data_IF_285929229619
#
_entry.id   IF_285929229619
#
_cell.length_a   1.000
_cell.length_b   1.000
_cell.length_c   1.000
_cell.angle_alpha   90.00
_cell.angle_beta   90.00
_cell.angle_gamma   90.00
#
_symmetry.space_group_name_H-M   'P 1'
#
loop_
_entity.id
_entity.type
_entity.pdbx_description
1 polymer ?
#
# COMPACT_ATOMS: atom_id res chain seq x y z
N UNK A 1 -2.10 -36.99 -52.87
CA UNK A 1 -0.69 -37.42 -51.71
C UNK A 1 -0.50 -35.57 -51.05
N UNK A 2 -0.85 -34.88 -50.66
CA UNK A 2 -0.61 -33.68 -49.60
C UNK A 2 0.01 -34.52 -48.77
N UNK A 3 1.44 -34.09 -48.19
CA UNK A 3 2.08 -34.22 -46.80
C UNK A 3 1.32 -33.42 -45.62
N UNK A 4 0.87 -34.26 -44.87
CA UNK A 4 0.23 -33.33 -43.82
C UNK A 4 1.57 -32.98 -42.83
N UNK A 5 0.57 -31.45 -42.72
CA UNK A 5 1.57 -30.70 -41.74
C UNK A 5 1.38 -30.93 -39.98
N UNK A 6 2.69 -31.77 -39.38
CA UNK A 6 2.31 -31.77 -38.07
C UNK A 6 1.81 -30.55 -37.22
N UNK A 7 0.16 -30.74 -36.97
CA UNK A 7 0.15 -29.90 -35.74
C UNK A 7 0.78 -29.86 -34.63
N UNK A 8 1.79 -28.66 -34.34
CA UNK A 8 2.04 -28.63 -32.90
C UNK A 8 1.20 -27.58 -31.81
N UNK A 9 0.34 -28.97 -31.49
CA UNK A 9 -0.27 -28.15 -29.92
C UNK A 9 0.68 -27.83 -29.03
N UNK A 10 0.59 -26.23 -28.36
CA UNK A 10 1.42 -25.53 -27.77
C UNK A 10 1.24 -26.03 -26.52
N UNK A 11 2.82 -27.14 -25.97
CA UNK A 11 2.60 -27.68 -24.45
C UNK A 11 2.35 -26.65 -23.95
N UNK A 12 1.17 -27.15 -22.69
CA UNK A 12 0.90 -25.87 -21.91
C UNK A 12 1.85 -26.00 -20.53
N UNK A 13 2.76 -24.68 -21.60
CA UNK A 13 4.03 -24.50 -19.98
C UNK A 13 3.54 -24.41 -18.70
N UNK A 14 3.45 -25.26 -17.71
CA UNK A 14 3.20 -25.09 -16.12
C UNK A 14 3.95 -24.00 -15.97
N UNK A 15 2.89 -22.88 -16.23
CA UNK A 15 3.99 -21.46 -15.01
C UNK A 15 4.03 -21.94 -13.62
N UNK A 16 5.63 -22.33 -13.46
CA UNK A 16 5.74 -22.70 -12.05
C UNK A 16 5.83 -21.31 -11.61
N UNK A 17 5.86 -20.96 -10.08
CA UNK A 17 6.31 -19.38 -9.50
C UNK A 17 7.48 -20.03 -9.16
N UNK A 18 8.90 -19.38 -9.88
CA UNK A 18 10.13 -18.87 -9.50
C UNK A 18 10.73 -17.58 -8.95
N UNK A 19 11.55 -17.59 -7.81
CA UNK A 19 11.71 -16.42 -7.71
C UNK A 19 12.05 -15.31 -8.99
N UNK A 20 11.84 -13.80 -9.10
CA UNK A 20 12.27 -12.85 -9.79
C UNK A 20 13.17 -11.93 -9.12
N UNK A 21 14.26 -11.66 -9.46
CA UNK A 21 15.17 -10.50 -8.91
C UNK A 21 15.04 -9.26 -10.26
N UNK A 22 14.70 -8.21 -9.58
CA UNK A 22 15.59 -7.12 -10.38
C UNK A 22 16.91 -7.04 -9.68
N UNK A 23 17.97 -6.91 -11.07
CA UNK A 23 19.32 -6.64 -10.83
C UNK A 23 19.50 -5.27 -9.88
N UNK A 24 20.38 -5.02 -9.43
CA UNK A 24 21.15 -3.86 -8.45
C UNK A 24 21.98 -3.03 -9.11
N UNK A 25 22.61 -3.92 -10.71
CA UNK A 25 23.96 -3.17 -11.26
C UNK A 25 23.31 -3.37 -12.76
N UNK A 26 21.81 -3.77 -12.89
CA UNK A 26 21.58 -3.73 -14.30
C UNK A 26 20.10 -3.24 -14.53
N UNK A 27 19.62 -2.76 -13.27
CA UNK A 27 17.86 -2.89 -13.36
C UNK A 27 16.64 -4.05 -14.02
N UNK A 28 16.35 -3.48 -14.93
CA UNK A 28 15.31 -4.54 -15.67
C UNK A 28 15.83 -4.09 -17.24
N UNK A 29 17.02 -4.36 -17.55
CA UNK A 29 17.55 -4.91 -18.89
C UNK A 29 17.32 -5.61 -19.58
N UNK A 30 15.47 -5.05 -20.20
CA UNK A 30 15.06 -5.76 -21.49
C UNK A 30 15.93 -5.88 -22.88
N UNK A 31 16.90 -7.30 -22.55
CA UNK A 31 17.80 -7.11 -24.03
C UNK A 31 17.36 -6.82 -25.09
N UNK A 32 16.22 -6.76 -25.10
CA UNK A 32 15.21 -6.79 -26.16
C UNK A 32 13.57 -5.46 -25.83
N UNK A 33 13.61 -4.85 -26.59
CA UNK A 33 12.74 -3.79 -25.96
C UNK A 33 11.45 -4.77 -26.60
N UNK A 34 11.50 -5.71 -27.70
CA UNK A 34 10.39 -6.63 -28.09
C UNK A 34 10.56 -7.66 -27.29
N UNK A 35 10.02 -7.54 -25.93
CA UNK A 35 8.81 -8.46 -25.73
C UNK A 35 7.95 -8.91 -26.52
N UNK A 36 7.42 -10.20 -26.87
CA UNK A 36 6.50 -10.38 -27.17
C UNK A 36 4.63 -10.05 -26.45
N UNK A 37 3.87 -9.32 -27.57
CA UNK A 37 3.06 -8.59 -27.10
C UNK A 37 2.04 -10.00 -25.88
N UNK A 38 2.43 -9.74 -24.43
CA UNK A 38 1.46 -11.12 -23.71
C UNK A 38 -0.26 -10.85 -23.71
N UNK A 39 -0.58 -11.39 -24.24
CA UNK A 39 -1.87 -12.05 -23.88
C UNK A 39 -2.61 -12.22 -22.88
N UNK A 40 -3.79 -11.46 -22.37
CA UNK A 40 -3.92 -11.42 -20.91
C UNK A 40 -5.39 -12.53 -20.78
N UNK A 41 -5.75 -12.91 -21.97
CA UNK A 41 -6.84 -14.07 -22.12
C UNK A 41 -6.62 -15.28 -20.68
N UNK A 42 -4.99 -15.50 -21.08
CA UNK A 42 -4.46 -16.89 -20.28
C UNK A 42 -4.70 -16.78 -18.86
N UNK A 43 -4.72 -15.48 -18.35
CA UNK A 43 -5.56 -15.33 -16.79
C UNK A 43 -7.14 -15.61 -16.48
N UNK A 44 -6.95 -17.00 -15.90
CA UNK A 44 -8.78 -17.52 -16.16
C UNK A 44 -8.64 -16.81 -14.92
N UNK A 45 -8.06 -16.58 -13.57
CA UNK A 45 -8.36 -16.65 -12.26
C UNK A 45 -7.69 -15.14 -11.69
N UNK A 46 -8.58 -14.92 -10.61
CA UNK A 46 -8.28 -13.62 -9.53
C UNK A 46 -6.79 -13.74 -9.24
N UNK A 47 -6.60 -14.88 -8.43
CA UNK A 47 -4.96 -14.78 -8.23
C UNK A 47 -4.42 -14.71 -9.62
N UNK A 48 -4.43 -15.16 -10.52
CA UNK A 48 -3.63 -14.83 -11.90
C UNK A 48 -3.00 -13.60 -11.60
N UNK A 49 -4.13 -12.94 -12.20
CA UNK A 49 -4.35 -11.39 -12.24
C UNK A 49 -3.49 -10.76 -11.59
N UNK A 50 -3.85 -11.36 -10.26
CA UNK A 50 -3.26 -10.39 -8.67
C UNK A 50 -1.47 -10.28 -9.21
N UNK A 51 -1.52 -11.81 -9.53
CA UNK A 51 0.22 -11.95 -9.66
C UNK A 51 0.87 -11.18 -10.88
N UNK A 52 -0.02 -11.58 -12.09
CA UNK A 52 -0.04 -11.01 -13.35
C UNK A 52 0.09 -8.83 -12.99
N UNK A 53 -0.83 -8.52 -12.38
CA UNK A 53 -0.30 -6.96 -12.10
C UNK A 53 0.91 -7.01 -11.13
N UNK A 54 1.29 -7.79 -10.23
CA UNK A 54 2.41 -7.21 -9.18
C UNK A 54 3.81 -7.72 -10.07
N UNK A 55 3.90 -8.37 -10.73
CA UNK A 55 4.87 -9.10 -11.76
C UNK A 55 4.87 -7.27 -12.81
N UNK A 56 3.90 -7.28 -13.73
CA UNK A 56 3.56 -6.11 -14.51
C UNK A 56 4.22 -4.89 -13.49
N UNK A 57 3.46 -4.70 -12.85
CA UNK A 57 3.74 -3.44 -12.21
C UNK A 57 5.40 -3.18 -11.29
N UNK A 58 5.79 -4.25 -10.80
CA UNK A 58 7.36 -4.59 -10.83
C UNK A 58 8.25 -4.20 -12.02
N UNK A 59 8.05 -4.74 -12.92
CA UNK A 59 9.28 -4.97 -14.35
C UNK A 59 8.76 -2.99 -14.66
N UNK A 60 7.85 -2.65 -14.95
CA UNK A 60 7.39 -1.26 -15.02
C UNK A 60 8.18 -0.39 -14.43
N UNK A 61 8.38 -0.59 -12.83
CA UNK A 61 8.68 0.32 -11.53
C UNK A 61 10.45 0.59 -11.98
N UNK A 62 10.70 -0.97 -12.22
CA UNK A 62 12.22 -1.05 -12.57
C UNK A 62 12.21 -0.45 -14.10
N UNK A 63 11.65 -0.65 -15.20
CA UNK A 63 12.36 0.03 -16.27
C UNK A 63 12.08 1.42 -16.18
N UNK A 64 11.15 2.12 -15.29
CA UNK A 64 11.18 3.52 -15.26
C UNK A 64 12.46 4.06 -14.70
N UNK A 65 12.68 3.65 -13.44
CA UNK A 65 13.85 3.72 -12.33
C UNK A 65 15.11 3.22 -12.61
N UNK A 66 15.47 2.27 -13.29
CA UNK A 66 16.89 2.30 -13.65
C UNK A 66 17.92 2.35 -13.53
N UNK A 67 17.94 3.85 -14.28
CA UNK A 67 18.70 5.01 -14.44
C UNK A 67 19.01 5.85 -13.42
N UNK A 68 18.23 5.41 -12.21
CA UNK A 68 17.69 6.37 -10.83
C UNK A 68 17.20 7.54 -11.12
N UNK A 69 16.63 8.29 -10.36
CA UNK A 69 15.25 9.80 -10.33
C UNK A 69 16.24 10.58 -11.16
N UNK A 70 17.27 10.77 -11.43
CA UNK A 70 17.71 12.10 -12.50
C UNK A 70 17.26 11.35 -14.19
N UNK A 71 17.42 10.34 -14.84
CA UNK A 71 16.95 9.86 -15.95
C UNK A 71 15.80 9.17 -16.11
N UNK A 72 14.85 9.24 -15.59
CA UNK A 72 13.29 8.12 -15.49
C UNK A 72 13.53 8.10 -17.06
N UNK A 73 12.95 7.10 -17.15
CA UNK A 73 12.08 6.16 -18.65
C UNK A 73 10.74 7.23 -18.33
N UNK A 74 10.43 7.89 -19.79
CA UNK A 74 8.90 8.38 -19.84
C UNK A 74 7.93 8.07 -20.97
N UNK A 75 8.72 7.05 -21.28
CA UNK A 75 7.60 5.91 -22.13
C UNK A 75 7.71 4.58 -21.56
N UNK A 76 6.81 3.80 -21.12
CA UNK A 76 6.51 2.67 -21.38
C UNK A 76 6.30 1.70 -22.64
N UNK A 77 7.45 1.14 -23.06
CA UNK A 77 6.77 0.41 -24.37
C UNK A 77 5.51 -0.43 -24.43
N UNK A 78 5.05 -0.65 -25.58
CA UNK A 78 3.61 -0.97 -26.05
C UNK A 78 3.00 -2.76 -25.04
N UNK A 79 4.71 -3.19 -25.37
CA UNK A 79 4.67 -5.07 -24.74
C UNK A 79 4.53 -4.96 -23.06
N UNK A 80 4.89 -3.74 -22.73
CA UNK A 80 4.47 -3.91 -20.94
C UNK A 80 3.14 -2.98 -21.08
N UNK A 81 3.05 -1.98 -21.31
CA UNK A 81 1.89 -1.01 -21.12
C UNK A 81 0.50 -1.74 -21.37
N UNK A 82 0.28 -2.42 -22.25
CA UNK A 82 -0.70 -2.89 -23.26
C UNK A 82 -1.43 -3.83 -22.23
N UNK A 83 -0.20 -4.82 -21.47
CA UNK A 83 -1.07 -6.45 -20.96
C UNK A 83 -1.27 -5.13 -19.73
N UNK A 84 -0.38 -4.55 -18.27
CA UNK A 84 -0.34 -4.22 -17.89
C UNK A 84 -1.62 -3.58 -17.58
N UNK A 85 -2.17 -2.27 -18.24
CA UNK A 85 -2.99 -1.61 -18.33
C UNK A 85 -4.71 -2.53 -18.65
N UNK A 86 -4.42 -3.91 -19.28
CA UNK A 86 -5.83 -4.34 -19.70
C UNK A 86 -5.92 -5.08 -18.26
N UNK A 87 -4.68 -5.61 -17.62
CA UNK A 87 -4.70 -6.33 -16.53
C UNK A 87 -5.36 -5.29 -15.17
N UNK A 88 -4.93 -4.09 -15.25
CA UNK A 88 -4.99 -3.12 -14.18
C UNK A 88 -6.81 -2.76 -14.38
N UNK A 89 -7.49 -2.75 -15.43
CA UNK A 89 -8.41 -2.43 -15.76
C UNK A 89 -9.53 -3.46 -15.55
N UNK A 90 -9.04 -5.39 -15.63
CA UNK A 90 -9.78 -6.31 -15.03
C UNK A 90 -9.91 -6.38 -13.79
N UNK A 91 -8.98 -5.86 -12.86
CA UNK A 91 -8.93 -5.94 -11.37
C UNK A 91 -9.35 -4.50 -10.68
N UNK A 92 -9.54 -3.80 -11.55
CA UNK A 92 -10.21 -2.39 -11.02
C UNK A 92 -9.26 -1.42 -9.99
N UNK A 93 -7.94 -1.78 -10.73
CA UNK A 93 -6.54 -0.98 -10.11
C UNK A 93 -5.90 -0.21 -11.11
N UNK A 94 -4.94 0.83 -10.78
CA UNK A 94 -4.34 1.82 -11.78
C UNK A 94 -3.24 0.71 -12.36
N UNK A 95 -2.77 0.77 -13.38
CA UNK A 95 -1.73 0.69 -13.97
C UNK A 95 0.07 1.40 -13.48
N UNK A 96 -0.35 1.19 -12.06
CA UNK A 96 1.11 1.20 -11.15
C UNK A 96 1.11 0.58 -10.04
N UNK A 97 2.62 0.13 -9.75
CA UNK A 97 2.85 -0.76 -8.13
C UNK A 97 1.84 -0.01 -7.67
N UNK A 98 1.12 -0.63 -6.65
CA UNK A 98 -0.08 -0.33 -5.64
C UNK A 98 0.21 -1.03 -4.82
N UNK A 99 0.21 -0.81 -3.07
CA UNK A 99 0.24 -1.17 -1.64
C UNK A 99 -0.22 -2.70 -1.85
N UNK A 100 -1.47 -2.63 -2.96
CA UNK A 100 -2.13 -4.15 -2.50
C UNK A 100 -1.06 -5.09 -3.50
N UNK A 101 -0.40 -4.60 -4.39
CA UNK A 101 0.28 -5.47 -5.12
C UNK A 101 1.41 -6.36 -4.32
N UNK A 102 2.09 -5.17 -3.96
CA UNK A 102 3.44 -4.74 -3.50
C UNK A 102 3.54 -5.59 -1.56
N UNK A 103 2.37 -5.26 -0.82
CA UNK A 103 1.83 -6.07 -0.35
C UNK A 103 0.90 -7.42 0.38
N UNK A 104 0.02 -6.94 -0.18
CA UNK A 104 -1.04 -7.80 0.16
C UNK A 104 -0.95 -9.20 -0.59
N UNK A 105 -0.29 -9.17 -2.06
CA UNK A 105 -0.04 -10.46 -2.58
C UNK A 105 1.81 -10.96 -2.60
N UNK A 106 2.17 -9.86 -2.52
CA UNK A 106 3.94 -10.08 -2.56
C UNK A 106 4.60 -11.30 -1.49
N UNK A 107 3.77 -11.99 -0.84
CA UNK A 107 4.49 -12.91 -0.02
C UNK A 107 4.12 -14.67 0.00
N UNK A 108 4.62 -15.60 0.51
CA UNK A 108 4.63 -16.73 1.20
C UNK A 108 5.00 -17.27 1.74
N UNK A 109 4.41 -18.38 2.47
CA UNK A 109 5.37 -19.17 3.66
C UNK A 109 6.23 -20.21 3.10
N UNK A 110 7.54 -20.18 3.86
CA UNK A 110 8.22 -20.91 3.63
C UNK A 110 7.92 -22.39 4.06
N UNK A 111 7.20 -22.32 4.98
CA UNK A 111 6.30 -23.88 6.01
C UNK A 111 5.09 -23.27 5.97
N UNK A 112 3.72 -23.89 4.49
CA UNK A 112 2.95 -23.54 4.93
C UNK A 112 2.34 -23.87 6.64
N UNK A 113 2.62 -24.90 6.85
CA UNK A 113 1.80 -25.06 8.65
C UNK A 113 2.82 -24.18 9.67
N UNK A 114 4.18 -23.41 8.87
CA UNK A 114 4.60 -22.47 10.09
C UNK A 114 4.02 -21.17 10.49
N UNK A 115 4.58 -20.74 11.78
CA UNK A 115 4.07 -19.72 12.20
C UNK A 115 3.97 -18.10 11.05
N UNK A 116 2.93 -17.03 11.28
CA UNK A 116 3.07 -15.66 10.68
C UNK A 116 4.31 -15.21 11.43
N UNK A 117 5.50 -15.12 10.98
CA UNK A 117 6.48 -14.64 11.05
C UNK A 117 7.76 -14.57 10.54
N UNK A 118 8.00 -13.40 10.46
CA UNK A 118 9.38 -12.79 9.20
C UNK A 118 9.95 -13.77 8.89
N UNK A 119 10.65 -14.80 9.82
CA UNK A 119 11.74 -15.81 9.51
C UNK A 119 10.88 -16.96 8.69
N UNK A 120 9.33 -17.40 8.71
CA UNK A 120 8.84 -18.20 7.70
C UNK A 120 7.99 -17.61 6.65
N UNK A 121 8.59 -16.06 6.37
CA UNK A 121 7.74 -15.91 5.15
C UNK A 121 8.83 -15.04 4.04
N UNK A 122 8.57 -15.22 2.76
CA UNK A 122 9.19 -14.74 2.19
C UNK A 122 8.74 -13.61 1.02
N UNK A 123 9.37 -13.10 0.08
CA UNK A 123 8.74 -12.37 -1.37
C UNK A 123 8.89 -12.97 -1.96
N UNK A 124 7.99 -12.74 -3.15
CA UNK A 124 7.77 -13.53 -4.78
C UNK A 124 8.34 -12.62 -5.43
N UNK A 125 8.16 -11.81 -5.40
CA UNK A 125 9.11 -10.61 -5.77
C UNK A 125 9.94 -9.44 -5.37
N UNK A 126 11.09 -9.43 -6.03
CA UNK A 126 11.96 -8.33 -4.94
C UNK A 126 12.55 -7.14 -6.03
N UNK A 127 12.65 -6.13 -5.44
CA UNK A 127 13.51 -4.71 -6.07
C UNK A 127 14.71 -4.22 -4.97
N UNK A 128 15.75 -3.55 -5.41
CA UNK A 128 16.94 -3.11 -5.05
C UNK A 128 16.45 -3.10 -3.79
N UNK A 129 17.46 -2.82 -2.79
CA UNK A 129 17.40 -2.63 -1.33
C UNK A 129 17.70 -4.18 -0.18
N UNK A 130 17.94 -4.97 -0.84
CA UNK A 130 18.14 -6.29 -0.02
C UNK A 130 17.17 -7.13 0.81
N UNK A 131 18.10 -7.34 2.31
CA UNK A 131 16.95 -7.55 3.02
C UNK A 131 16.36 -6.77 3.54
N UNK A 132 16.46 -5.28 3.47
CA UNK A 132 15.61 -3.97 4.35
C UNK A 132 14.52 -3.72 3.49
N UNK A 133 14.40 -4.21 2.31
CA UNK A 133 13.12 -4.21 1.20
C UNK A 133 12.39 -5.52 1.34
N UNK A 134 13.24 -6.56 1.65
CA UNK A 134 11.99 -7.64 1.89
C UNK A 134 11.74 -7.81 3.50
N UNK A 135 11.83 -7.12 4.41
CA UNK A 135 11.66 -6.76 5.72
C UNK A 135 10.70 -5.91 5.88
N UNK A 136 10.68 -4.55 4.99
CA UNK A 136 9.74 -3.50 4.91
C UNK A 136 8.28 -4.12 4.40
N UNK A 137 8.22 -5.05 3.31
CA UNK A 137 7.41 -5.86 2.71
C UNK A 137 6.77 -6.62 3.76
N UNK A 138 7.50 -7.44 4.40
CA UNK A 138 6.78 -8.53 5.45
C UNK A 138 6.63 -7.71 6.89
N UNK A 139 6.89 -7.01 7.47
CA UNK A 139 6.54 -6.18 8.51
C UNK A 139 5.77 -5.51 8.15
N UNK A 140 5.05 -5.10 6.81
CA UNK A 140 3.67 -4.68 6.17
C UNK A 140 2.98 -5.67 6.11
N UNK A 141 3.08 -6.59 5.88
CA UNK A 141 1.93 -7.69 5.40
C UNK A 141 1.68 -8.37 6.90
N UNK A 142 2.90 -8.10 8.21
CA UNK A 142 2.05 -8.82 9.39
C UNK A 142 1.53 -7.68 9.91
N UNK A 143 1.89 -6.60 9.61
CA UNK A 143 0.64 -5.12 9.99
C UNK A 143 -0.50 -5.58 9.83
N UNK A 144 -0.50 -5.49 8.63
CA UNK A 144 -1.95 -6.17 7.39
C UNK A 144 -2.90 -6.93 8.68
N UNK A 145 -2.29 -8.22 8.86
CA UNK A 145 -2.65 -9.48 8.97
C UNK A 145 -2.53 -9.17 10.65
N UNK A 146 -2.39 -8.43 11.67
CA UNK A 146 -2.58 -8.29 12.87
C UNK A 146 -3.80 -6.97 13.22
N UNK A 147 -4.36 -6.37 12.00
CA UNK A 147 -5.50 -5.89 11.70
C UNK A 147 -6.41 -6.64 11.81
N UNK A 148 -6.45 -7.59 10.95
CA UNK A 148 -7.52 -8.86 10.70
C UNK A 148 -8.53 -8.89 11.97
N UNK A 149 -8.56 -9.32 13.03
CA UNK A 149 -9.42 -8.94 13.60
C UNK A 149 -10.11 -8.18 14.13
N UNK A 150 -9.61 -6.92 14.41
CA UNK A 150 -10.05 -5.56 14.45
C UNK A 150 -11.32 -5.68 13.33
N UNK A 151 -10.91 -5.75 11.87
CA UNK A 151 -11.69 -5.32 10.82
C UNK A 151 -12.67 -6.33 11.03
N UNK A 152 -13.08 -7.54 11.22
CA UNK A 152 -14.01 -8.43 11.47
C UNK A 152 -14.87 -7.78 12.86
N UNK A 153 -14.17 -7.08 13.75
CA UNK A 153 -14.77 -6.42 14.68
C UNK A 153 -15.79 -4.91 14.26
N UNK A 154 -15.44 -4.35 13.28
CA UNK A 154 -15.94 -3.32 12.88
C UNK A 154 -17.19 -3.93 12.23
N UNK A 155 -17.47 -5.21 11.57
CA UNK A 155 -18.60 -5.68 11.26
C UNK A 155 -19.34 -5.91 12.51
N UNK A 156 -18.68 -6.21 13.32
CA UNK A 156 -19.95 -6.71 14.62
C UNK A 156 -19.91 -5.43 15.02
N UNK A 157 -19.45 -4.84 15.49
CA UNK A 157 -19.94 -3.38 16.01
C UNK A 157 -20.78 -2.90 14.80
N UNK A 158 -20.75 -2.60 13.67
CA UNK A 158 -22.01 -1.92 12.75
C UNK A 158 -23.10 -2.71 13.41
N UNK A 159 -22.73 -4.07 13.22
CA UNK A 159 -24.40 -5.18 13.95
C UNK A 159 -24.66 -4.11 15.14
N UNK A 160 -23.80 -4.12 16.01
CA UNK A 160 -24.63 -3.99 17.11
C UNK A 160 -25.22 -2.85 17.17
N UNK A 161 -24.49 -1.63 16.47
CA UNK A 161 -25.17 -0.50 16.74
C UNK A 161 -26.86 -0.80 16.14
N UNK A 162 -26.81 -1.46 15.18
CA UNK A 162 -28.19 -1.88 14.31
C UNK A 162 -28.77 -2.45 15.41
N UNK A 163 -28.92 -3.43 15.79
CA UNK A 163 -29.21 -3.98 17.00
C UNK A 163 -29.84 -3.27 18.69
N UNK A 164 -29.11 -2.69 18.72
CA UNK A 164 -29.07 -1.78 20.17
C UNK A 164 -28.23 -2.77 20.92
N UNK A 165 -27.23 -3.49 20.66
CA UNK A 165 -26.95 -4.64 21.36
C UNK A 165 -25.57 -3.52 22.05
N UNK A 166 -25.18 -3.51 23.69
CA UNK A 166 -24.62 -2.82 24.30
C UNK A 166 -23.85 -3.92 24.42
N UNK A 167 -23.11 -5.01 24.76
CA UNK A 167 -22.20 -5.97 25.35
C UNK A 167 -21.80 -6.27 24.10
N UNK A 168 -22.33 -6.79 23.02
CA UNK A 168 -21.55 -6.55 21.55
C UNK A 168 -20.50 -5.49 21.23
N UNK A 169 -21.19 -4.41 21.09
CA UNK A 169 -20.73 -3.31 21.07
C UNK A 169 -19.37 -2.82 21.85
N UNK A 170 -19.44 -3.20 23.05
CA UNK A 170 -18.31 -3.10 23.78
C UNK A 170 -17.19 -3.85 23.42
N UNK A 171 -17.71 -5.54 23.43
CA UNK A 171 -16.75 -6.37 22.96
C UNK A 171 -15.83 -6.17 21.69
N UNK A 172 -16.49 -5.66 20.32
CA UNK A 172 -16.09 -5.25 19.59
C UNK A 172 -14.84 -3.93 19.34
N UNK A 173 -15.79 -3.03 19.91
CA UNK A 173 -14.37 -1.77 20.21
C UNK A 173 -13.23 -2.36 21.49
N UNK A 174 -13.32 -3.27 22.30
CA UNK A 174 -12.02 -3.70 22.85
C UNK A 174 -11.41 -4.58 21.89
N UNK A 175 -12.15 -5.14 21.12
CA UNK A 175 -11.08 -6.18 19.71
C UNK A 175 -10.61 -5.11 18.88
N UNK A 176 -11.54 -3.96 18.21
CA UNK A 176 -10.81 -2.94 17.60
C UNK A 176 -9.58 -2.44 18.52
N UNK A 177 -9.60 -1.95 19.37
CA UNK A 177 -8.06 -1.68 20.32
C UNK A 177 -7.48 -2.26 20.47
N UNK A 178 -7.52 -3.33 20.55
CA UNK A 178 -6.59 -4.40 20.76
C UNK A 178 -5.46 -4.78 19.28
N UNK A 179 -6.69 -4.95 18.42
CA UNK A 179 -5.82 -4.86 16.88
C UNK A 179 -4.97 -4.15 16.22
N UNK A 180 -5.63 -2.30 17.27
CA UNK A 180 -4.53 -1.09 16.56
C UNK A 180 -3.34 -0.78 17.52
N UNK A 181 -3.52 -1.99 18.89
CA UNK A 181 -2.42 -2.28 19.72
C UNK A 181 -1.69 -3.64 18.88
N UNK A 182 -1.56 -4.23 18.60
CA UNK A 182 -0.94 -5.67 17.88
C UNK A 182 -0.48 -4.33 16.69
N UNK A 183 -0.98 -3.74 15.59
CA UNK A 183 -0.63 -3.24 14.48
C UNK A 183 0.26 -2.43 14.70
N UNK A 184 0.54 -1.15 15.67
CA UNK A 184 1.84 -0.67 16.47
C UNK A 184 2.93 -1.81 16.88
N UNK A 185 2.43 -2.53 17.85
CA UNK A 185 3.72 -3.36 17.79
C UNK A 185 4.58 -4.50 17.16
N UNK A 186 3.80 -4.64 16.48
CA UNK A 186 4.05 -5.15 14.75
C UNK A 186 4.97 -4.03 14.12
N UNK A 187 4.50 -2.76 13.50
CA UNK A 187 5.57 -2.00 12.70
C UNK A 187 6.62 -1.63 13.37
N UNK A 188 6.51 -1.60 15.12
CA UNK A 188 8.09 -1.23 15.78
C UNK A 188 9.35 -2.04 15.23
N UNK A 189 8.83 -4.03 14.45
CA UNK A 189 9.65 -4.50 14.06
C UNK A 189 10.50 -3.09 12.58
N UNK A 190 10.10 -2.77 12.10
CA UNK A 190 10.33 -1.95 10.95
C UNK A 190 11.86 -1.73 11.39
N UNK A 191 12.17 -1.25 13.03
CA UNK A 191 13.51 -0.75 13.60
C UNK A 191 14.24 -2.02 13.73
N UNK A 192 14.16 -3.31 13.71
CA UNK A 192 14.98 -4.63 13.83
C UNK A 192 15.39 -4.68 12.23
N UNK A 193 14.73 -4.45 11.24
CA UNK A 193 15.05 -5.42 9.86
C UNK A 193 14.88 -4.26 9.13
N UNK A 194 14.80 -3.34 8.69
CA UNK A 194 14.95 -2.33 7.78
C UNK A 194 16.13 -1.29 8.23
N UNK A 195 17.09 -1.39 7.18
CA UNK A 195 18.00 0.15 7.29
C UNK A 195 17.22 1.84 6.67
N UNK A 196 17.63 2.64 7.88
CA UNK A 196 16.35 3.70 7.45
C UNK A 196 17.68 4.15 5.65
N UNK A 197 18.88 4.33 5.74
CA UNK A 197 19.75 5.04 4.53
C UNK A 197 19.40 4.01 3.55
N UNK A 198 19.39 2.13 3.44
CA UNK A 198 18.88 1.53 2.42
C UNK A 198 17.10 2.03 1.85
N UNK A 199 16.54 2.02 3.20
CA UNK A 199 14.99 2.45 2.64
C UNK A 199 14.86 4.10 1.51
N UNK A 200 16.07 4.86 2.38
CA UNK A 200 15.46 6.42 1.90
C UNK A 200 16.25 6.49 0.55
N UNK A 201 17.74 5.91 0.26
CA UNK A 201 18.24 5.97 -0.95
C UNK A 201 18.09 4.74 -1.98
N UNK A 202 17.78 3.95 -2.05
CA UNK A 202 17.22 2.38 -2.68
C UNK A 202 15.73 2.41 -2.62
N UNK A 203 15.05 1.81 -2.06
CA UNK A 203 13.83 1.43 -2.04
C UNK A 203 12.84 2.46 -2.25
N UNK A 204 13.04 3.63 -1.75
CA UNK A 204 11.98 4.66 -1.81
C UNK A 204 11.82 5.44 -3.61
N UNK A 205 12.86 5.27 -3.97
CA UNK A 205 12.98 5.63 -5.31
C UNK A 205 11.93 4.30 -6.40
N UNK A 206 11.99 3.28 -6.46
CA UNK A 206 10.87 2.47 -6.84
C UNK A 206 9.40 2.10 -6.42
N UNK A 207 8.77 2.80 -5.53
CA UNK A 207 8.29 3.11 -4.41
C UNK A 207 7.36 4.18 -5.29
N UNK A 208 8.08 5.87 -5.93
CA UNK A 208 7.45 6.88 -6.16
C UNK A 208 6.83 6.81 -7.81
N UNK A 209 6.08 7.23 -7.98
CA UNK A 209 4.90 7.07 -8.93
C UNK A 209 5.39 8.10 -9.71
N UNK A 210 4.19 8.98 -10.78
CA UNK A 210 4.55 9.83 -12.12
C UNK A 210 3.61 10.81 -11.40
N UNK A 211 3.01 10.95 -10.64
CA UNK A 211 2.24 11.89 -10.31
C UNK A 211 2.91 12.73 -9.09
N UNK A 212 2.59 14.27 -9.23
CA UNK A 212 3.43 15.00 -8.50
C UNK A 212 5.07 15.17 -8.03
N UNK A 213 5.34 14.82 -8.48
CA UNK A 213 7.06 13.92 -8.85
C UNK A 213 7.51 15.23 -10.14
N UNK A 214 8.61 15.61 -9.21
CA UNK A 214 9.31 16.55 -9.94
C UNK A 214 10.61 16.22 -11.13
N UNK A 215 10.36 14.92 -11.16
CA UNK A 215 11.27 13.76 -11.89
C UNK A 215 10.60 13.32 -13.37
N UNK A 216 9.15 13.58 -13.13
CA UNK A 216 8.11 13.26 -13.81
C UNK A 216 6.95 13.98 -14.05
N UNK A 217 7.55 15.48 -14.07
CA UNK A 217 6.49 16.71 -14.08
C UNK A 217 5.13 16.60 -15.34
N UNK A 218 5.63 15.60 -16.03
CA UNK A 218 4.16 15.53 -17.53
C UNK A 218 3.18 13.90 -16.93
N UNK A 219 4.13 13.26 -16.24
CA UNK A 219 3.74 11.86 -16.60
C UNK A 219 4.39 10.79 -16.85
N UNK A 220 4.00 9.53 -17.15
CA UNK A 220 4.42 8.34 -17.92
C UNK A 220 3.48 8.07 -19.49
N UNK A 221 4.06 8.05 -20.40
CA UNK A 221 3.25 8.00 -21.80
C UNK A 221 3.37 6.21 -21.52
N UNK A 222 1.79 5.56 -21.88
CA UNK A 222 1.65 4.36 -21.71
C UNK A 222 1.70 3.96 -23.78
N UNK A 223 2.84 3.70 -24.01
CA UNK A 223 2.54 3.53 -25.78
C UNK A 223 1.55 2.57 -26.27
N UNK A 224 0.89 2.77 -27.20
CA UNK A 224 -0.36 1.59 -27.64
C UNK A 224 -1.47 1.75 -26.96
N UNK A 225 -1.35 2.68 -25.51
CA UNK A 225 -2.59 2.42 -24.26
C UNK A 225 -3.06 4.06 -24.91
N UNK A 226 -2.20 5.28 -24.45
CA UNK A 226 -2.31 6.72 -24.74
C UNK A 226 -1.49 7.08 -24.58
N UNK A 227 -1.60 8.46 -25.60
CA UNK A 227 -1.03 9.42 -26.59
C UNK A 227 -0.55 10.70 -25.37
N UNK A 228 -1.46 10.69 -25.05
CA UNK A 228 -0.94 11.74 -23.47
C UNK A 228 -0.28 11.29 -22.33
N UNK A 229 0.61 11.54 -21.71
CA UNK A 229 1.32 11.00 -20.05
C UNK A 229 0.16 11.02 -19.57
N UNK A 230 -0.12 9.63 -18.94
CA UNK A 230 -0.65 9.30 -17.39
C UNK A 230 -0.32 9.31 -16.43
N UNK A 231 -1.19 9.98 -15.63
CA UNK A 231 -0.44 10.59 -14.07
C UNK A 231 -0.88 10.09 -12.85
N UNK A 232 -0.35 8.73 -11.91
CA UNK A 232 -0.48 7.97 -11.32
C UNK A 232 0.30 8.12 -9.56
N UNK A 233 -0.12 7.98 -8.31
CA UNK A 233 0.50 8.57 -7.28
C UNK A 233 1.23 7.03 -7.29
N UNK A 234 2.23 7.06 -7.02
CA UNK A 234 3.24 6.12 -6.22
C UNK A 234 2.50 5.19 -4.75
N UNK A 235 3.54 4.23 -4.24
CA UNK A 235 2.33 3.43 -3.29
C UNK A 235 2.90 3.81 -1.90
N UNK A 236 1.92 4.16 -0.85
CA UNK A 236 2.09 4.91 0.36
C UNK A 236 0.89 3.71 1.31
N UNK A 237 1.22 3.86 2.74
CA UNK A 237 0.56 3.50 3.77
C UNK A 237 -1.27 4.06 3.36
N UNK A 238 -1.16 4.83 2.76
CA UNK A 238 -2.82 5.56 2.93
C UNK A 238 -3.62 4.64 1.75
N UNK A 239 -2.70 3.85 1.25
CA UNK A 239 -3.47 2.77 0.01
C UNK A 239 -3.75 1.65 0.87
N UNK A 240 -3.50 1.19 2.57
CA UNK A 240 -4.00 0.48 2.95
C UNK A 240 -5.30 0.90 3.11
N UNK A 241 -6.29 -0.19 3.10
CA UNK A 241 -7.35 0.21 3.69
C UNK A 241 -7.49 0.04 5.07
N UNK A 242 -7.40 -0.85 5.98
CA UNK A 242 -7.17 -0.43 7.27
C UNK A 242 -6.88 0.31 8.08
N UNK A 243 -6.30 1.80 7.81
CA UNK A 243 -6.52 2.85 8.48
C UNK A 243 -7.62 3.37 8.29
N UNK A 244 -8.47 3.93 7.37
CA UNK A 244 -9.34 4.31 6.55
C UNK A 244 -10.24 3.36 7.30
N UNK A 245 -10.55 2.62 7.55
CA UNK A 245 -11.81 1.40 7.94
C UNK A 245 -11.90 2.09 9.19
N UNK A 246 -10.67 2.50 10.24
CA UNK A 246 -11.10 2.36 11.45
C UNK A 246 -11.41 4.15 11.29
N UNK A 247 -11.05 4.84 10.61
CA UNK A 247 -11.81 6.10 10.86
C UNK A 247 -12.65 6.18 10.38
N UNK A 248 -13.60 5.35 9.58
CA UNK A 248 -15.02 5.29 8.96
C UNK A 248 -16.01 4.99 9.71
N UNK A 249 -15.36 3.89 10.59
CA UNK A 249 -16.35 3.03 11.68
C UNK A 249 -15.88 3.86 13.25
N UNK A 250 -15.18 4.71 13.50
CA UNK A 250 -15.08 5.24 14.57
C UNK A 250 -15.69 7.28 13.98
N UNK A 251 -16.03 7.70 12.90
CA UNK A 251 -16.79 8.23 12.61
C UNK A 251 -15.38 9.57 12.78
N UNK A 252 -14.15 9.44 12.38
CA UNK A 252 -13.08 10.57 12.57
C UNK A 252 -13.27 10.99 10.84
N UNK A 253 -13.14 12.73 11.39
CA UNK A 253 -13.30 13.56 10.16
C UNK A 253 -12.29 14.06 10.00
N UNK A 254 -11.18 13.78 8.48
CA UNK A 254 -10.22 14.40 8.00
C UNK A 254 -10.35 15.89 7.45
N UNK A 255 -9.45 16.70 7.73
CA UNK A 255 -9.57 18.22 7.40
C UNK A 255 -9.38 18.17 5.67
N UNK A 256 -10.24 18.84 4.79
CA UNK A 256 -10.45 19.00 3.44
C UNK A 256 -9.00 18.54 2.74
N UNK A 257 -7.86 18.81 2.97
CA UNK A 257 -7.00 18.55 1.71
C UNK A 257 -6.61 17.51 2.40
N UNK A 258 -6.59 16.38 3.82
CA UNK A 258 -6.20 15.03 4.05
C UNK A 258 -7.01 14.79 3.15
N UNK A 259 -8.56 14.64 3.63
CA UNK A 259 -9.50 14.08 3.26
C UNK A 259 -9.42 13.79 1.33
N UNK A 260 -9.35 14.65 0.62
CA UNK A 260 -9.12 15.02 -1.02
C UNK A 260 -7.59 13.70 -1.07
N UNK A 261 -6.65 13.37 -0.53
CA UNK A 261 -5.60 12.75 -0.78
C UNK A 261 -5.98 10.96 -0.26
N UNK A 262 -6.40 11.34 1.26
CA UNK A 262 -7.06 9.57 1.66
C UNK A 262 -7.95 9.26 0.32
N UNK A 263 -9.24 9.77 0.22
CA UNK A 263 -9.94 9.39 -0.94
C UNK A 263 -9.67 9.34 -2.31
N UNK A 264 -8.63 9.95 -3.08
CA UNK A 264 -7.82 9.69 -4.06
C UNK A 264 -6.98 8.26 -3.62
N UNK A 265 -6.41 7.72 -2.94
CA UNK A 265 -5.59 6.28 -2.27
C UNK A 265 -6.63 5.04 -2.18
N UNK A 266 -7.78 5.59 -2.31
CA UNK A 266 -9.33 4.63 -2.43
C UNK A 266 -8.99 4.04 -4.09
N UNK A 267 -8.74 4.93 -4.48
CA UNK A 267 -8.87 4.33 -5.99
C UNK A 267 -7.63 3.33 -6.46
N UNK A 268 -6.64 3.54 -5.82
CA UNK A 268 -5.25 2.46 -5.39
C UNK A 268 -5.93 0.85 -4.90
N UNK A 269 -6.70 1.25 -4.30
CA UNK A 269 -6.83 -0.56 -3.12
C UNK A 269 -8.19 -1.39 -4.30
N UNK A 270 -8.27 -2.69 -3.85
CA UNK A 270 -9.05 -3.38 -4.55
C UNK A 270 -10.24 -2.76 -4.90
N UNK A 271 -11.00 -3.03 -5.29
CA UNK A 271 -12.81 -2.60 -5.32
C UNK A 271 -13.65 -3.28 -4.52
N UNK A 272 -13.70 -4.26 -3.85
CA UNK A 272 -14.00 -5.20 -3.11
C UNK A 272 -13.52 -4.13 -1.25
N UNK A 273 -12.97 -3.39 -1.47
CA UNK A 273 -11.55 -3.13 -0.27
C UNK A 273 -12.42 -1.79 -0.01
N UNK A 274 -12.73 -0.65 -1.73
CA UNK A 274 -12.98 0.54 -1.13
C UNK A 274 -14.58 0.24 -1.22
N UNK A 275 -14.91 -0.74 -1.37
CA UNK A 275 -16.76 -0.90 -1.16
C UNK A 275 -16.70 -1.29 0.33
N UNK A 276 -16.14 -1.95 0.54
CA UNK A 276 -16.01 -2.13 2.62
C UNK A 276 -16.25 -0.56 3.14
N UNK A 277 -14.76 0.32 2.74
CA UNK A 277 -15.28 1.58 3.33
C UNK A 277 -16.28 2.51 3.28
N UNK A 278 -16.78 2.06 1.95
CA UNK A 278 -18.21 2.93 1.39
C UNK A 278 -19.42 2.34 2.33
N UNK A 279 -19.58 0.73 2.57
CA UNK A 279 -20.64 0.60 3.24
C UNK A 279 -20.46 0.89 4.95
N UNK A 280 -19.09 0.92 5.66
CA UNK A 280 -19.12 1.26 6.79
C UNK A 280 -19.26 2.86 6.73
N UNK A 281 -18.81 3.84 5.80
CA UNK A 281 -19.23 5.00 5.98
C UNK A 281 -21.00 5.05 5.85
N UNK A 282 -21.62 4.47 4.86
CA UNK A 282 -22.99 4.38 5.15
C UNK A 282 -23.44 3.73 6.17
N UNK A 283 -23.11 3.22 6.73
CA UNK A 283 -23.61 2.83 8.49
C UNK A 283 -23.89 3.24 9.26
N UNK A 284 -24.43 3.73 10.13
CA UNK A 284 -25.19 4.40 11.04
C UNK A 284 -24.08 4.63 12.27
N UNK A 285 -24.21 5.86 12.38
CA UNK A 285 -22.69 6.88 13.20
C UNK A 285 -23.02 6.09 14.16
N UNK A 286 -21.52 5.41 14.57
CA UNK A 286 -20.97 4.72 15.99
C UNK A 286 -21.05 6.06 16.87
N UNK A 287 -20.04 7.02 16.60
CA UNK A 287 -20.32 8.30 17.44
C UNK A 287 -21.92 8.90 18.16
N UNK A 288 -22.75 8.96 17.38
CA UNK A 288 -23.87 9.46 17.27
C UNK A 288 -24.99 8.37 18.82
N UNK A 289 -24.56 6.97 18.41
CA UNK A 289 -25.13 6.05 19.35
C UNK A 289 -24.45 6.09 20.26
N UNK A 290 -22.97 6.30 20.56
CA UNK A 290 -22.84 6.44 21.85
C UNK A 290 -22.74 7.34 22.65
N UNK A 291 -23.04 8.75 21.73
CA UNK A 291 -23.28 9.63 22.77
C UNK A 291 -24.87 9.66 22.96
N UNK A 292 -25.75 9.33 22.47
CA UNK A 292 -27.34 9.06 22.67
C UNK A 292 -27.02 7.84 23.67
N UNK A 293 -26.06 6.79 23.89
CA UNK A 293 -26.15 6.05 25.21
C UNK A 293 -25.94 6.55 26.24
N UNK A 294 -25.69 7.42 26.05
CA UNK A 294 -25.00 8.29 27.98
C UNK A 294 -23.64 7.62 28.04
N UNK A 295 -22.92 8.72 29.68
CA UNK A 295 -21.61 7.90 29.86
C UNK A 295 -21.83 6.33 30.38
N UNK A 296 -21.13 5.39 29.52
CA UNK A 296 -21.03 4.01 29.96
C UNK A 296 -20.10 3.39 29.31
N UNK A 297 -19.96 1.80 29.66
CA UNK A 297 -18.46 1.15 29.07
C UNK A 297 -18.10 1.44 27.12
N UNK A 298 -19.36 1.32 26.41
CA UNK A 298 -18.98 1.68 25.46
C UNK A 298 -18.56 2.83 25.06
N UNK A 299 -18.64 4.23 25.80
CA UNK A 299 -17.84 5.37 25.17
C UNK A 299 -16.21 5.33 25.79
N UNK A 300 -16.28 5.02 26.91
CA UNK A 300 -14.93 4.19 27.60
C UNK A 300 -13.96 3.57 26.69
N UNK A 301 -14.79 2.68 26.43
CA UNK A 301 -14.42 1.62 24.89
C UNK A 301 -14.10 2.47 23.88
N UNK A 302 -14.76 3.42 23.20
CA UNK A 302 -14.64 3.90 22.25
C UNK A 302 -13.31 4.65 22.22
N UNK A 303 -13.27 5.52 23.55
CA UNK A 303 -12.15 6.38 23.60
C UNK A 303 -10.87 6.27 23.22
N UNK A 304 -10.41 4.77 24.16
CA UNK A 304 -9.57 4.03 23.91
C UNK A 304 -9.47 3.45 22.74
N UNK A 305 -10.29 3.17 21.85
CA UNK A 305 -9.90 2.94 20.71
C UNK A 305 -9.64 4.04 19.63
N UNK A 306 -9.86 5.49 20.32
CA UNK A 306 -9.27 6.42 19.57
C UNK A 306 -8.01 6.87 20.04
N UNK A 307 -7.71 7.01 21.48
CA UNK A 307 -6.91 7.11 21.57
C UNK A 307 -5.55 6.09 21.29
N UNK A 308 -5.84 4.42 21.21
CA UNK A 308 -4.89 3.46 20.79
C UNK A 308 -4.40 4.02 18.97
N UNK A 309 -5.57 4.65 18.50
CA UNK A 309 -5.07 5.34 16.94
C UNK A 309 -4.42 6.21 16.97
N UNK A 310 -4.52 7.49 18.05
CA UNK A 310 -3.34 8.29 18.12
C UNK A 310 -2.23 7.81 18.45
N UNK A 311 -1.74 6.79 19.44
CA UNK A 311 -0.63 6.04 19.39
C UNK A 311 -0.25 5.33 18.41
N UNK A 312 -0.79 4.79 17.59
CA UNK A 312 -0.27 4.41 16.30
C UNK A 312 -0.10 5.51 15.26
N UNK A 313 -0.53 6.26 15.02
CA UNK A 313 -0.57 7.75 14.40
C UNK A 313 1.30 8.74 14.74
N UNK A 314 0.92 8.73 16.00
CA UNK A 314 2.26 9.88 16.75
C UNK A 314 3.76 8.41 16.67
N UNK A 315 3.68 7.21 16.52
CA UNK A 315 4.51 6.11 16.49
C UNK A 315 5.11 5.86 14.66
N UNK A 316 3.94 6.05 13.99
CA UNK A 316 4.12 5.91 12.34
C UNK A 316 4.60 7.61 11.85
N UNK A 317 4.30 8.81 12.70
CA UNK A 317 5.38 9.93 12.41
C UNK A 317 6.54 9.80 12.93
N UNK A 318 7.00 9.14 13.75
CA UNK A 318 8.47 8.98 14.29
C UNK A 318 9.08 7.86 13.28
N UNK A 319 8.27 7.13 13.34
CA UNK A 319 8.89 6.11 11.68
C UNK A 319 9.59 6.73 10.59
N UNK A 320 8.66 7.76 10.16
CA UNK A 320 8.69 8.59 8.99
C UNK A 320 9.86 9.84 9.69
N UNK A 321 9.92 10.39 10.73
CA UNK A 321 11.00 11.04 11.02
C UNK A 321 12.29 10.19 10.68
N UNK A 322 12.15 8.87 11.23
CA UNK A 322 13.81 8.23 11.34
C UNK A 322 13.41 7.90 9.73
N UNK A 323 13.04 7.16 8.98
CA UNK A 323 13.28 6.83 7.13
C UNK A 323 13.16 7.70 6.47
N UNK A 324 12.86 8.63 6.74
CA UNK A 324 12.88 9.66 5.86
C UNK A 324 13.33 11.06 6.12
N UNK A 325 13.28 11.98 7.09
CA UNK A 325 13.74 13.01 7.41
C UNK A 325 15.37 12.88 7.63
N UNK A 326 15.46 12.14 8.72
CA UNK A 326 16.51 11.79 9.24
C UNK A 326 17.89 11.29 8.30
N UNK A 327 17.30 9.80 7.53
CA UNK A 327 17.94 9.71 6.46
C UNK A 327 18.31 10.24 5.58
N UNK A 328 17.38 11.60 4.65
CA UNK A 328 17.50 12.66 3.90
C UNK A 328 18.79 13.93 4.11
N UNK A 329 18.76 13.94 5.66
CA UNK A 329 19.76 14.40 5.97
C UNK A 329 21.16 14.19 6.14
N UNK A 330 21.31 12.98 6.33
CA UNK A 330 22.55 12.16 6.28
C UNK A 330 23.12 11.99 4.82
N UNK A 331 21.96 11.65 3.91
CA UNK A 331 22.37 11.13 2.85
C UNK A 331 23.19 12.64 2.09
N UNK A 332 22.59 13.64 2.44
CA UNK A 332 23.03 15.07 2.00
C UNK A 332 24.57 15.39 2.68
N UNK A 333 24.47 15.29 3.85
CA UNK A 333 25.88 15.72 4.44
C UNK A 333 27.07 14.43 4.10
N UNK A 334 26.79 13.09 3.35
CA UNK A 334 27.59 12.78 2.70
C UNK A 334 28.33 12.60 1.26
N UNK A 335 27.32 13.26 0.74
CA UNK A 335 27.24 13.74 -0.51
C UNK A 335 27.23 15.55 -1.05
N UNK A 336 28.27 16.35 -0.35
CA UNK A 336 27.66 17.93 -0.57
C UNK A 336 28.25 18.37 -1.85
N UNK A 337 28.34 17.80 -3.22
CA UNK A 337 28.61 18.05 -4.85
C UNK A 337 27.74 17.55 -5.36
N UNK A 338 26.37 17.31 -5.19
CA UNK A 338 25.20 16.99 -6.01
C UNK A 338 24.05 17.58 -4.97
N UNK A 339 23.91 19.10 -4.91
CA UNK A 339 22.67 19.17 -4.88
C UNK A 339 21.64 18.59 -6.12
N UNK A 340 20.95 17.65 -5.84
CA UNK A 340 19.58 17.23 -6.54
C UNK A 340 18.83 18.24 -6.61
N UNK A 341 18.44 19.37 -7.30
CA UNK A 341 17.85 20.57 -7.33
C UNK A 341 15.95 20.24 -7.04
N UNK A 342 15.76 18.78 -6.99
CA UNK A 342 14.53 17.93 -7.41
C UNK A 342 14.11 16.87 -5.92
N UNK A 343 15.12 16.84 -5.09
CA UNK A 343 14.34 16.14 -3.95
C UNK A 343 13.76 16.97 -3.24
N UNK A 344 12.41 16.21 -3.62
CA UNK A 344 11.42 17.56 -2.68
C UNK A 344 11.49 17.30 -1.30
N UNK A 345 11.90 17.74 -0.50
CA UNK A 345 12.41 17.36 0.83
C UNK A 345 11.59 16.98 1.98
N UNK A 346 10.10 16.80 1.50
CA UNK A 346 9.28 16.55 2.71
C UNK A 346 8.07 15.93 1.82
N UNK A 347 8.45 14.95 0.86
CA UNK A 347 7.25 14.31 0.04
C UNK A 347 7.43 12.99 0.08
N UNK A 348 6.56 12.44 0.27
CA UNK A 348 5.74 11.03 0.22
C UNK A 348 5.76 10.69 -1.04
N UNK A 349 6.33 9.29 -1.34
CA UNK A 349 5.97 8.33 -2.55
C UNK A 349 4.80 8.41 -2.92
N UNK A 350 3.57 8.82 -2.31
CA UNK A 350 2.17 9.24 -2.81
C UNK A 350 2.08 10.58 -3.18
N UNK A 351 2.97 11.60 -2.61
CA UNK A 351 2.95 12.85 -3.51
C UNK A 351 2.43 13.65 -2.44
N UNK A 352 2.30 13.26 -1.26
CA UNK A 352 2.07 14.37 -0.01
C UNK A 352 2.95 14.78 0.61
N UNK A 353 3.25 16.25 1.58
CA UNK A 353 4.01 16.64 2.35
C UNK A 353 3.88 15.72 3.43
N UNK A 354 4.69 15.11 3.49
CA UNK A 354 4.38 13.56 4.74
C UNK A 354 4.06 14.10 5.89
N UNK A 355 4.68 14.94 6.41
CA UNK A 355 4.53 15.38 7.95
C UNK A 355 3.44 16.19 8.12
N UNK A 356 3.31 16.90 7.34
CA UNK A 356 2.38 18.14 7.75
C UNK A 356 1.05 16.76 7.69
N UNK A 357 0.81 16.57 6.75
CA UNK A 357 -0.60 15.58 6.33
C UNK A 357 -0.51 14.38 7.52
N UNK A 358 0.62 13.80 8.35
CA UNK A 358 0.44 12.83 8.86
C UNK A 358 -0.21 13.36 10.27
N UNK A 359 0.29 14.69 10.86
CA UNK A 359 0.31 15.34 12.02
C UNK A 359 -0.72 16.08 11.67
N UNK A 360 -1.47 16.37 10.45
CA UNK A 360 -3.18 16.80 10.38
C UNK A 360 -4.16 15.89 10.95
N UNK A 361 -4.05 14.34 10.20
CA UNK A 361 -4.14 13.34 9.99
C UNK A 361 -4.51 12.56 11.78
N UNK A 362 -3.57 13.17 12.37
CA UNK A 362 -3.39 12.54 14.23
C UNK A 362 -4.35 14.02 14.91
N UNK A 363 -4.06 15.02 14.89
CA UNK A 363 -4.97 15.90 15.13
C UNK A 363 -6.05 15.61 15.24
N UNK A 364 -7.10 15.07 13.92
CA UNK A 364 -8.17 15.33 13.74
C UNK A 364 -8.63 13.38 14.57
N UNK A 365 -7.91 12.96 14.83
CA UNK A 365 -7.99 11.83 15.85
C UNK A 365 -8.39 12.54 16.93
N UNK A 366 -7.56 12.92 17.31
CA UNK A 366 -7.33 13.61 19.04
C UNK A 366 -8.94 14.04 19.11
N UNK A 367 -8.74 15.19 18.09
CA UNK A 367 -10.44 16.27 17.98
C UNK A 367 -11.72 14.57 18.45
N UNK A 368 -11.38 13.27 18.01
CA UNK A 368 -12.66 12.58 17.68
C UNK A 368 -13.08 11.90 19.19
N UNK A 369 -12.16 12.37 19.84
CA UNK A 369 -12.50 11.86 21.37
C UNK A 369 -14.07 12.70 21.87
N UNK A 370 -14.32 10.99 22.73
CA UNK A 370 -15.98 12.53 23.20
C UNK A 370 -15.93 12.55 25.09
N UNK A 371 -16.20 13.30 25.09
CA UNK A 371 -16.25 14.00 26.39
C UNK A 371 -17.77 13.77 27.02
N UNK A 372 -17.94 13.38 28.24
CA UNK A 372 -19.68 13.19 28.68
C UNK A 372 -19.64 14.59 29.11
N UNK A 373 -21.28 14.67 28.04
CA UNK A 373 -21.88 15.87 28.61
C UNK A 373 -22.06 15.64 29.93
N UNK A 374 -21.77 17.17 30.75
CA UNK A 374 -21.90 17.02 32.08
C UNK A 374 -23.34 17.09 32.90
#
# INVERSE_FOLDING_TARGET
MEPQRPSLKPAAASLSLGQYHISEEYGFLLQNPLMPLLDCRFLKGHRERRLAHLVLAAITMGFVWQEGETQPQKVLPRSLAIPFVEVSRNLGLPPILVHSDLVLTNWTKRNPEGPWEISNLETIVSFPGGESLRAFILVTVLVEKAAAPGIKALVQGVDAVLQHSQDTLLQALQQVRLSIQDITRTLAQMHDYVDPDIFYTVIRLFLSGWKDNPAMPVGLVYEGVATEPLRYSGGSAAQSSVLQAFDEFLGIQHCKGSVGFLHRMRDYMPPSHKAFLEDLHSAPSLRDHILTSGAGSCLIAYNQCVEALVELRSYHINVVARYIISAAAKARSRMPSHPSPHAPEDRGTGGTAVLSFLKSVREKTVEAILHPCA
#
